data_IF_651287707492
#
_entry.id   IF_651287707492
#
_cell.length_a   1.000
_cell.length_b   1.000
_cell.length_c   1.000
_cell.angle_alpha   90.00
_cell.angle_beta   90.00
_cell.angle_gamma   90.00
#
_symmetry.space_group_name_H-M   'P 1'
#
loop_
_entity.id
_entity.type
_entity.pdbx_description
1 polymer ?
#
# COMPACT_ATOMS: atom_id res chain seq x y z
N UNK A 1 7.51 2.79 -16.94
CA UNK A 1 7.30 2.03 -15.59
C UNK A 1 6.13 1.15 -15.57
N UNK A 2 6.06 0.11 -15.36
CA UNK A 2 5.26 -0.74 -15.43
C UNK A 2 4.26 -0.67 -13.90
N UNK A 3 3.00 -0.03 -14.50
CA UNK A 3 1.89 0.07 -13.74
C UNK A 3 1.19 -1.14 -13.27
N UNK A 4 1.92 -1.04 -11.76
CA UNK A 4 1.07 -2.51 -11.19
C UNK A 4 -0.43 -2.70 -11.03
N UNK A 5 -1.15 -1.12 -10.81
CA UNK A 5 -2.52 -0.81 -11.02
C UNK A 5 -3.22 -1.60 -11.86
N UNK A 6 -2.83 -1.29 -13.17
CA UNK A 6 -2.98 -2.02 -14.67
C UNK A 6 -3.38 -3.47 -14.80
N UNK A 7 -3.01 -4.18 -13.67
CA UNK A 7 -2.49 -5.98 -14.10
C UNK A 7 -4.33 -6.19 -13.85
N UNK A 8 -4.89 -7.02 -14.63
CA UNK A 8 -6.05 -7.61 -14.84
C UNK A 8 -6.40 -8.82 -13.29
N UNK A 9 -7.85 -9.15 -12.99
CA UNK A 9 -7.78 -9.80 -11.91
C UNK A 9 -6.86 -11.27 -12.33
N UNK A 10 -7.26 -11.71 -13.03
CA UNK A 10 -6.86 -13.16 -13.64
C UNK A 10 -5.00 -12.99 -13.92
N UNK A 11 -4.40 -11.62 -14.06
CA UNK A 11 -3.20 -11.38 -13.92
C UNK A 11 -2.57 -11.84 -12.05
N UNK A 12 -3.19 -11.39 -11.59
CA UNK A 12 -2.79 -11.01 -10.09
C UNK A 12 -3.29 -12.58 -9.38
N UNK A 13 -4.22 -13.55 -10.32
CA UNK A 13 -4.33 -14.43 -9.83
C UNK A 13 -3.52 -15.11 -10.49
N UNK A 14 -2.64 -15.42 -11.28
CA UNK A 14 -1.16 -16.35 -11.40
C UNK A 14 0.38 -15.51 -11.50
N UNK A 15 0.27 -14.27 -10.78
CA UNK A 15 1.62 -13.67 -10.19
C UNK A 15 2.18 -14.71 -9.10
N UNK A 16 3.13 -14.77 -9.53
CA UNK A 16 3.92 -16.38 -8.56
C UNK A 16 4.62 -15.71 -6.99
N UNK A 17 4.67 -13.99 -7.59
CA UNK A 17 5.17 -13.49 -6.00
C UNK A 17 4.37 -13.57 -4.99
N UNK A 18 4.79 -13.18 -3.82
CA UNK A 18 3.99 -12.24 -2.79
C UNK A 18 3.12 -11.04 -3.40
N UNK A 19 1.33 -11.25 -2.86
CA UNK A 19 0.88 -10.23 -2.91
C UNK A 19 0.91 -9.30 -1.67
N UNK A 20 1.44 -7.74 -2.01
CA UNK A 20 1.23 -7.24 -0.72
C UNK A 20 0.25 -5.89 -0.98
N UNK A 21 -0.73 -5.37 0.46
CA UNK A 21 -1.74 -4.67 0.04
C UNK A 21 -1.52 -3.41 0.78
N UNK A 22 -1.06 -2.02 0.25
CA UNK A 22 -0.81 -1.48 0.92
C UNK A 22 -1.48 -0.24 1.60
N UNK A 23 -3.17 -0.56 1.37
CA UNK A 23 -4.38 0.40 1.82
C UNK A 23 -4.16 0.26 3.82
N UNK A 24 -4.60 1.03 4.47
CA UNK A 24 -4.94 1.55 5.75
C UNK A 24 -5.39 -0.01 6.20
N UNK A 25 -5.18 -0.39 7.38
CA UNK A 25 -5.55 -1.74 8.08
C UNK A 25 -6.95 -1.52 8.08
N UNK A 26 -7.92 -0.51 8.08
CA UNK A 26 -9.23 -0.70 8.40
C UNK A 26 -9.98 -0.86 7.06
N UNK A 27 -8.88 -0.48 5.44
CA UNK A 27 -9.65 -0.75 4.10
C UNK A 27 -9.12 -2.53 4.08
N UNK A 28 -8.23 -3.34 4.41
CA UNK A 28 -7.81 -4.62 4.23
C UNK A 28 -8.74 -5.36 5.08
N UNK A 29 -9.40 -5.05 6.59
CA UNK A 29 -10.38 -5.63 7.36
C UNK A 29 -11.28 -5.75 6.86
N UNK A 30 -11.90 -4.92 5.62
CA UNK A 30 -12.94 -4.60 5.30
C UNK A 30 -12.99 -5.71 3.86
N UNK A 31 -12.10 -6.03 3.22
CA UNK A 31 -12.04 -7.33 2.19
C UNK A 31 -10.47 -7.01 1.61
N UNK A 32 -10.24 -8.22 1.57
CA UNK A 32 -9.28 -8.39 0.67
C UNK A 32 -8.57 -9.30 -0.54
N UNK A 33 -7.28 -9.53 -0.78
CA UNK A 33 -7.26 -10.52 -1.87
C UNK A 33 -6.75 -11.76 -0.78
N UNK A 34 -7.54 -12.87 -0.86
CA UNK A 34 -6.79 -13.77 -0.22
C UNK A 34 -5.62 -14.29 -0.61
N UNK A 35 -4.83 -14.32 0.86
CA UNK A 35 -3.16 -14.42 1.14
C UNK A 35 -2.50 -12.89 1.01
N UNK A 36 -3.23 -11.81 0.50
CA UNK A 36 -2.73 -10.57 0.61
C UNK A 36 -2.11 -10.64 2.19
N UNK A 37 -0.90 -9.63 1.86
CA UNK A 37 0.09 -9.16 3.90
C UNK A 37 -0.59 -7.85 3.50
N UNK A 38 -1.10 -7.27 4.46
CA UNK A 38 -0.91 -5.81 5.20
C UNK A 38 0.10 -5.12 5.04
N UNK A 39 1.02 -4.50 4.24
CA UNK A 39 1.65 -3.43 4.94
C UNK A 39 1.35 -2.27 4.31
N UNK A 40 0.51 -1.41 5.14
CA UNK A 40 -0.05 -0.07 5.21
C UNK A 40 0.85 0.95 4.78
N UNK A 41 0.78 1.73 4.26
CA UNK A 41 1.35 2.82 3.86
C UNK A 41 0.97 4.15 4.65
N UNK A 42 -0.92 4.04 5.00
CA UNK A 42 -1.08 5.02 6.47
C UNK A 42 -1.59 4.57 7.09
N UNK A 43 -1.53 4.48 8.38
CA UNK A 43 -2.91 4.45 9.74
C UNK A 43 -4.78 4.47 8.91
N UNK A 44 -5.51 3.75 10.12
CA UNK A 44 -6.69 4.56 9.56
C UNK A 44 -6.49 5.96 9.38
N UNK A 45 -6.60 6.59 10.33
CA UNK A 45 -6.56 7.81 10.78
C UNK A 45 -5.85 8.91 9.62
N UNK A 46 -4.22 8.54 9.55
CA UNK A 46 -3.25 8.99 8.47
C UNK A 46 -4.08 9.13 7.22
N UNK A 47 -4.86 8.20 6.77
CA UNK A 47 -5.37 7.78 5.19
C UNK A 47 -6.61 9.05 5.61
N UNK A 48 -7.04 9.03 6.22
CA UNK A 48 -8.46 9.80 6.92
C UNK A 48 -8.00 11.13 6.27
N UNK A 49 -6.74 11.83 6.83
CA UNK A 49 -6.14 13.00 6.87
C UNK A 49 -5.81 13.30 5.60
N UNK A 50 -5.33 12.95 4.54
CA UNK A 50 -4.98 12.58 3.32
C UNK A 50 -6.38 12.75 2.67
N UNK A 51 -7.12 12.00 2.74
CA UNK A 51 -8.54 11.77 1.88
C UNK A 51 -8.89 13.44 1.98
N UNK A 52 -8.76 13.62 3.19
CA UNK A 52 -9.98 15.50 3.82
C UNK A 52 -9.42 16.57 2.84
N UNK A 53 -7.60 16.01 3.04
CA UNK A 53 -6.92 17.20 2.65
C UNK A 53 -7.39 17.74 0.96
N UNK A 54 -7.46 15.88 0.09
CA UNK A 54 -7.66 15.78 -1.15
C UNK A 54 -9.02 16.42 -1.81
N UNK A 55 -10.17 16.36 -0.77
CA UNK A 55 -11.26 16.87 -0.73
C UNK A 55 -11.26 18.28 -0.52
N UNK A 56 -10.29 18.55 0.48
CA UNK A 56 -10.80 20.35 0.89
C UNK A 56 -9.58 21.58 0.16
N UNK A 57 -8.44 20.89 -0.60
CA UNK A 57 -7.30 21.46 -0.76
C UNK A 57 -7.09 20.81 -2.35
N UNK A 58 -7.24 19.90 -2.46
CA UNK A 58 -7.32 19.00 -4.08
C UNK A 58 -5.75 17.67 -3.75
N UNK A 59 -5.22 17.75 -5.24
CA UNK A 59 -4.23 16.65 -5.11
C UNK A 59 -2.95 17.21 -4.90
N UNK A 60 -2.48 18.28 -5.20
CA UNK A 60 -1.07 18.65 -4.60
C UNK A 60 -0.76 18.62 -3.12
N UNK A 61 -1.57 19.75 -2.40
CA UNK A 61 -1.53 19.14 -0.81
C UNK A 61 -1.94 18.31 -0.37
N UNK A 62 -2.53 17.18 -0.96
CA UNK A 62 -2.78 15.71 -0.34
C UNK A 62 -1.15 14.94 -1.06
N UNK A 63 -0.92 15.21 -1.74
CA UNK A 63 0.08 14.43 -1.98
C UNK A 63 1.43 14.53 -1.13
N UNK A 64 1.59 16.11 -0.87
CA UNK A 64 2.56 16.83 -0.15
C UNK A 64 2.34 15.94 1.53
N UNK A 65 1.50 15.55 2.18
CA UNK A 65 0.96 15.49 2.81
C UNK A 65 1.13 14.00 3.44
N UNK A 66 0.90 13.25 2.31
CA UNK A 66 0.69 12.10 1.94
C UNK A 66 2.64 11.19 1.69
N UNK A 67 3.15 12.19 1.03
CA UNK A 67 4.88 12.14 1.31
C UNK A 67 5.33 12.18 2.15
N UNK A 68 5.09 14.01 2.86
CA UNK A 68 5.56 13.62 4.87
C UNK A 68 5.15 12.74 5.37
N UNK A 69 4.11 11.77 5.38
CA UNK A 69 3.98 10.76 6.26
C UNK A 69 4.31 9.36 6.01
N UNK A 70 4.43 9.10 4.98
CA UNK A 70 5.35 7.92 4.18
C UNK A 70 6.70 8.34 4.11
N UNK A 71 7.44 9.15 4.02
CA UNK A 71 9.31 9.18 4.15
C UNK A 71 9.27 8.69 5.12
N UNK A 72 9.32 9.24 6.52
CA UNK A 72 9.88 8.41 7.13
C UNK A 72 9.89 7.08 7.44
N UNK A 73 9.03 6.50 6.94
CA UNK A 73 8.03 5.05 7.17
C UNK A 73 9.33 4.47 6.05
N UNK A 74 9.27 4.96 4.95
CA UNK A 74 10.29 3.91 3.56
C UNK A 74 11.20 2.79 4.10
N UNK A 75 12.15 3.12 5.09
CA UNK A 75 12.58 2.08 5.29
C UNK A 75 12.46 1.19 5.78
N UNK A 76 11.45 1.26 6.82
CA UNK A 76 10.89 0.10 7.55
C UNK A 76 9.94 -1.09 6.69
N UNK A 77 9.50 -0.21 5.47
CA UNK A 77 8.45 -0.74 4.27
C UNK A 77 9.33 -1.38 3.53
N UNK A 78 10.45 -1.04 3.60
CA UNK A 78 11.70 -1.63 2.53
C UNK A 78 11.83 -3.07 3.18
N UNK A 79 12.26 -2.62 4.50
CA UNK A 79 12.39 -4.06 5.46
C UNK A 79 11.90 -5.01 5.30
N UNK A 80 10.26 -4.61 5.72
CA UNK A 80 9.00 -5.51 5.55
C UNK A 80 8.67 -6.49 4.13
N UNK A 81 9.26 -5.39 3.28
CA UNK A 81 8.96 -6.37 1.31
C UNK A 81 10.32 -7.06 1.92
N UNK A 82 11.58 -6.79 1.95
CA UNK A 82 12.68 -7.82 1.56
C UNK A 82 12.50 -9.45 2.72
N UNK A 83 11.88 -9.22 3.76
CA UNK A 83 11.26 -10.37 4.44
C UNK A 83 10.38 -11.49 3.71
N UNK A 84 9.84 -10.84 3.05
CA UNK A 84 8.44 -11.37 1.94
C UNK A 84 8.92 -12.11 1.11
N UNK A 85 10.53 -11.58 0.45
CA UNK A 85 10.58 -12.03 -0.47
C UNK A 85 11.40 -12.85 -0.37
N UNK A 86 12.48 -12.65 0.91
CA UNK A 86 13.32 -13.95 1.46
C UNK A 86 12.58 -15.35 1.77
N UNK A 87 11.21 -14.98 2.34
CA UNK A 87 10.55 -16.29 2.56
C UNK A 87 9.76 -16.86 1.51
N UNK A 88 10.02 -16.35 0.25
CA UNK A 88 9.25 -16.89 -1.18
C UNK A 88 10.39 -17.68 -1.55
N UNK A 89 11.87 -17.43 -1.15
CA UNK A 89 13.29 -17.81 -2.06
C UNK A 89 14.09 -19.06 -1.14
N UNK A 90 13.37 -18.97 0.05
CA UNK A 90 13.63 -20.25 1.25
C UNK A 90 13.43 -21.09 0.98
#
# INVERSE_FOLDING_TARGET
MVDVLSLSIQELRSHPGPLVDVRSPGEFAKGHWPGATNIPLFSDDERAAVGTTYKQQGRLPAVHLGLSITGPKLASHADELDKLRCLLYT
#
